data_IF_629150576940
#
_entry.id   IF_629150576940
#
_cell.length_a   1.000
_cell.length_b   1.000
_cell.length_c   1.000
_cell.angle_alpha   90.00
_cell.angle_beta   90.00
_cell.angle_gamma   90.00
#
_symmetry.space_group_name_H-M   'P 1'
#
loop_
_entity.id
_entity.type
_entity.pdbx_description
1 polymer ?
#
# COMPACT_ATOMS: atom_id res chain seq x y z
N UNK A 1 -2.46 17.84 20.83
CA UNK A 1 -3.06 16.63 21.48
C UNK A 1 -2.87 14.87 20.86
N UNK A 2 -1.67 14.67 21.51
CA UNK A 2 -1.22 12.95 21.42
C UNK A 2 -2.29 12.26 21.82
N UNK A 3 -2.31 11.50 21.14
CA UNK A 3 -3.32 10.20 21.35
C UNK A 3 -3.38 9.50 22.86
N UNK A 4 -2.29 9.41 23.62
CA UNK A 4 -1.87 9.00 24.72
C UNK A 4 -2.77 10.53 25.67
N UNK A 5 -3.33 11.61 25.69
CA UNK A 5 -4.13 12.27 26.42
C UNK A 5 -5.38 12.33 26.36
N UNK A 6 -5.87 11.28 25.35
CA UNK A 6 -7.69 11.05 24.73
C UNK A 6 -7.79 9.60 25.81
N UNK A 7 -7.02 8.57 25.74
CA UNK A 7 -7.01 7.41 26.93
C UNK A 7 -6.96 7.62 28.65
N UNK A 8 -6.56 8.44 28.65
CA UNK A 8 -6.28 9.16 30.19
C UNK A 8 -7.05 9.98 30.98
N UNK A 9 -8.22 10.33 29.59
CA UNK A 9 -9.05 11.11 30.40
C UNK A 9 -9.84 10.31 31.09
N UNK A 10 -10.61 11.69 31.88
CA UNK A 10 -11.67 10.71 32.98
C UNK A 10 -12.61 10.21 32.78
N UNK A 11 -13.22 10.42 31.38
CA UNK A 11 -14.72 10.21 30.82
C UNK A 11 -14.37 8.54 30.50
N UNK A 12 -13.30 8.47 29.69
CA UNK A 12 -12.89 7.37 29.35
C UNK A 12 -12.80 6.10 30.67
N UNK A 13 -11.87 6.33 31.67
CA UNK A 13 -12.07 5.32 32.80
C UNK A 13 -13.22 5.06 32.98
N UNK A 14 -14.06 5.82 33.24
CA UNK A 14 -15.09 5.86 33.69
C UNK A 14 -16.13 4.50 32.97
N UNK A 15 -16.41 5.29 31.77
CA UNK A 15 -16.44 4.28 30.56
C UNK A 15 -16.46 3.03 30.71
N UNK A 16 -15.07 2.78 30.58
CA UNK A 16 -14.16 1.70 30.51
C UNK A 16 -14.46 0.86 32.52
N UNK A 17 -14.50 1.67 33.02
CA UNK A 17 -15.03 0.58 34.58
C UNK A 17 -16.84 0.20 34.19
N UNK A 18 -17.22 0.80 33.57
CA UNK A 18 -18.89 0.09 33.17
C UNK A 18 -18.75 -1.38 32.26
N UNK A 19 -18.22 -1.48 31.84
CA UNK A 19 -18.02 -2.57 30.54
C UNK A 19 -17.58 -3.89 31.54
N UNK A 20 -18.18 -4.73 31.64
CA UNK A 20 -17.71 -6.08 32.08
C UNK A 20 -16.19 -6.61 31.03
N UNK A 21 -15.63 -6.88 31.70
CA UNK A 21 -14.05 -7.92 30.82
C UNK A 21 -14.42 -9.41 31.13
N UNK A 22 -14.62 -10.26 30.07
CA UNK A 22 -14.64 -11.71 30.63
C UNK A 22 -13.27 -11.96 29.99
N UNK A 23 -12.92 -13.29 30.65
CA UNK A 23 -11.87 -14.15 30.45
C UNK A 23 -11.34 -14.05 28.70
N UNK A 24 -12.15 -14.48 28.28
CA UNK A 24 -12.26 -14.94 26.37
C UNK A 24 -12.20 -13.89 25.98
N UNK A 25 -12.98 -12.44 26.02
CA UNK A 25 -13.32 -10.99 25.06
C UNK A 25 -13.53 -10.18 26.15
N UNK A 26 -12.28 -9.12 26.28
CA UNK A 26 -12.38 -7.87 26.52
C UNK A 26 -12.67 -6.61 25.69
N UNK A 27 -13.60 -6.67 25.89
CA UNK A 27 -14.50 -4.93 25.08
C UNK A 27 -13.53 -3.63 25.28
N UNK A 28 -13.03 -3.99 26.65
CA UNK A 28 -11.99 -2.88 26.86
C UNK A 28 -10.61 -2.64 26.16
N UNK A 29 -10.48 -3.82 25.97
CA UNK A 29 -9.26 -4.05 24.78
C UNK A 29 -9.01 -3.45 23.33
N UNK A 30 -10.48 -3.90 22.83
CA UNK A 30 -11.28 -3.31 21.42
C UNK A 30 -10.91 -1.63 21.57
N UNK A 31 -11.23 -1.13 22.38
CA UNK A 31 -11.12 0.40 22.49
C UNK A 31 -10.16 1.11 22.43
N UNK A 32 -9.37 0.18 23.61
CA UNK A 32 -7.64 0.91 23.53
C UNK A 32 -7.14 0.44 22.54
N UNK A 33 -7.78 -0.22 21.63
CA UNK A 33 -6.75 -0.35 20.24
C UNK A 33 -6.91 0.45 19.47
N UNK A 34 -8.25 1.67 19.47
CA UNK A 34 -8.90 1.93 18.54
C UNK A 34 -7.87 3.49 18.28
N UNK A 35 -7.73 4.37 19.43
CA UNK A 35 -6.36 4.83 19.58
C UNK A 35 -4.57 4.57 18.30
N UNK A 36 -4.54 3.44 18.76
CA UNK A 36 -3.25 2.83 17.99
C UNK A 36 -3.65 3.16 16.70
N UNK A 37 -4.92 2.22 16.10
CA UNK A 37 -5.42 2.34 14.45
C UNK A 37 -5.32 3.65 14.34
N UNK A 38 -6.13 4.52 14.73
CA UNK A 38 -5.80 5.87 14.41
C UNK A 38 -4.67 6.91 14.28
N UNK A 39 -3.83 6.36 15.07
CA UNK A 39 -2.31 6.83 14.64
C UNK A 39 -1.80 6.26 13.27
N UNK A 40 -2.20 5.54 12.81
CA UNK A 40 -1.59 4.79 11.83
C UNK A 40 -2.56 5.32 10.54
N UNK A 41 -3.80 5.58 10.24
CA UNK A 41 -4.50 6.53 9.17
C UNK A 41 -4.27 7.26 8.49
N UNK A 42 -2.98 8.19 8.74
CA UNK A 42 -2.45 9.44 8.08
C UNK A 42 -1.47 8.06 7.06
N UNK A 43 -0.97 6.97 7.26
CA UNK A 43 0.30 6.11 6.47
C UNK A 43 -0.85 5.61 5.54
N UNK A 44 -1.92 4.82 6.00
CA UNK A 44 -2.89 4.22 5.25
C UNK A 44 -3.17 4.79 4.02
N UNK A 45 -3.70 6.11 4.67
CA UNK A 45 -4.36 7.44 3.74
C UNK A 45 -3.57 7.58 2.56
N UNK A 46 -1.94 7.86 2.81
CA UNK A 46 -1.06 8.44 2.42
C UNK A 46 -0.58 6.95 1.02
N UNK A 47 -0.70 5.51 1.42
CA UNK A 47 -0.20 4.80 0.45
C UNK A 47 -1.66 4.65 -0.54
N UNK A 48 -2.64 4.76 0.09
CA UNK A 48 -4.05 4.32 -0.79
C UNK A 48 -4.16 5.82 -1.70
N UNK A 49 -4.06 6.89 -1.41
CA UNK A 49 -4.47 8.33 -1.95
C UNK A 49 -2.95 8.21 -2.98
N UNK A 50 -1.64 7.98 -2.41
CA UNK A 50 -0.25 7.94 -3.23
C UNK A 50 -0.98 6.96 -4.48
N UNK A 51 -1.06 5.59 -4.50
CA UNK A 51 -1.86 4.57 -5.26
C UNK A 51 -2.60 5.08 -6.01
N UNK A 52 -3.65 5.07 -5.91
CA UNK A 52 -4.70 5.91 -6.30
C UNK A 52 -4.58 7.19 -7.81
N UNK A 53 -3.87 7.80 -6.90
CA UNK A 53 -2.77 9.29 -7.83
C UNK A 53 -2.15 8.42 -9.11
N UNK A 54 -1.34 7.76 -8.85
CA UNK A 54 -0.27 7.36 -9.82
C UNK A 54 -1.32 6.14 -11.12
N UNK A 55 -1.67 5.68 -10.04
CA UNK A 55 -2.75 4.30 -10.71
C UNK A 55 -3.41 4.95 -11.91
N UNK A 56 -4.06 6.17 -11.67
CA UNK A 56 -4.74 6.67 -12.29
C UNK A 56 -4.02 7.61 -13.39
N UNK A 57 -3.36 8.25 -13.20
CA UNK A 57 -2.21 8.47 -14.39
C UNK A 57 -1.89 7.49 -15.28
N UNK A 58 -1.24 5.89 -14.99
CA UNK A 58 -1.03 5.29 -15.84
C UNK A 58 -2.46 4.37 -16.48
N UNK A 59 -3.41 4.47 -15.68
CA UNK A 59 -4.98 3.81 -16.25
C UNK A 59 -5.17 5.12 -17.32
N UNK A 60 -4.66 6.01 -17.29
CA UNK A 60 -5.29 6.95 -18.31
C UNK A 60 -4.34 7.13 -19.58
N UNK A 61 -2.93 6.32 -19.42
CA UNK A 61 -2.22 6.34 -20.33
C UNK A 61 -2.44 5.01 -20.93
N UNK A 62 -2.87 3.93 -20.18
CA UNK A 62 -3.35 2.60 -20.85
C UNK A 62 -4.84 2.65 -21.35
N UNK A 63 -6.08 3.57 -21.21
CA UNK A 63 -6.78 3.91 -22.23
C UNK A 63 -6.42 4.68 -23.31
N UNK A 64 -5.79 5.40 -23.20
CA UNK A 64 -5.31 6.27 -24.54
C UNK A 64 -4.62 5.37 -25.66
N UNK A 65 -3.90 4.44 -24.77
CA UNK A 65 -3.08 3.17 -25.58
C UNK A 65 -4.72 2.10 -26.41
N UNK A 66 -5.44 2.34 -25.44
CA UNK A 66 -6.67 0.82 -26.19
C UNK A 66 -7.42 1.96 -26.96
N UNK A 67 -8.12 3.04 -26.96
CA UNK A 67 -8.62 3.48 -27.75
C UNK A 67 -8.18 3.88 -29.19
N UNK A 68 -6.74 4.49 -29.29
CA UNK A 68 -6.00 4.67 -30.50
C UNK A 68 -5.16 3.23 -31.55
N UNK A 69 -5.15 2.40 -30.40
CA UNK A 69 -5.15 0.95 -30.93
C UNK A 69 -3.55 0.44 -31.77
N UNK A 70 -2.85 1.41 -31.20
CA UNK A 70 -1.20 1.84 -31.77
C UNK A 70 -0.95 0.47 -32.06
N UNK A 71 -0.40 -0.28 -33.26
CA UNK A 71 0.38 -1.39 -33.26
C UNK A 71 1.10 -2.30 -32.45
N UNK A 72 1.86 -1.38 -32.06
CA UNK A 72 3.27 -2.06 -31.12
C UNK A 72 2.41 -1.64 -29.57
N UNK A 73 1.93 -1.14 -29.13
CA UNK A 73 1.54 -0.48 -27.69
C UNK A 73 0.12 -1.14 -26.90
N UNK A 74 -0.77 -1.48 -28.35
CA UNK A 74 -2.42 -1.87 -27.80
C UNK A 74 -1.50 -3.23 -27.36
N UNK A 75 -0.86 -4.51 -28.05
CA UNK A 75 -0.77 -5.68 -27.57
C UNK A 75 0.11 -6.05 -26.51
N UNK A 76 0.94 -4.70 -26.40
CA UNK A 76 1.65 -4.74 -24.60
C UNK A 76 0.94 -4.26 -23.83
N UNK A 77 0.04 -3.03 -24.12
CA UNK A 77 -1.15 -2.91 -22.84
C UNK A 77 -2.09 -3.74 -22.82
N UNK A 78 -1.82 -4.54 -23.52
CA UNK A 78 -3.97 -5.62 -23.27
C UNK A 78 -3.15 -6.72 -22.42
N UNK A 79 -1.46 -7.15 -22.80
CA UNK A 79 -0.76 -8.31 -21.75
C UNK A 79 -0.54 -7.69 -20.27
N UNK A 80 -0.26 -6.17 -20.36
CA UNK A 80 0.24 -5.71 -19.04
C UNK A 80 -0.70 -5.68 -18.09
N UNK A 81 -2.32 -5.26 -18.75
CA UNK A 81 -3.47 -5.03 -18.08
C UNK A 81 -4.02 -6.77 -17.63
N UNK A 82 -3.82 -7.58 -18.46
CA UNK A 82 -4.61 -8.83 -18.53
C UNK A 82 -3.67 -9.60 -17.16
N UNK A 83 -2.41 -9.44 -17.32
CA UNK A 83 -1.27 -9.79 -16.46
C UNK A 83 -2.35 -9.31 -15.14
N UNK A 84 -1.57 -7.80 -15.03
CA UNK A 84 -2.01 -7.25 -13.44
C UNK A 84 -3.42 -7.92 -12.92
N UNK A 85 -4.69 -7.80 -14.23
CA UNK A 85 -5.73 -8.35 -13.30
C UNK A 85 -5.63 -10.30 -13.15
N UNK A 86 -4.50 -10.74 -13.29
CA UNK A 86 -4.39 -12.13 -13.76
C UNK A 86 -3.74 -12.40 -12.09
N UNK A 87 -3.35 -11.40 -11.42
CA UNK A 87 -2.27 -11.87 -10.05
C UNK A 87 -2.76 -11.03 -9.52
N UNK A 88 -3.12 -12.17 -8.05
CA UNK A 88 -3.02 -11.33 -6.91
C UNK A 88 -2.32 -10.16 -6.33
N UNK A 89 -3.24 -8.77 -5.71
CA UNK A 89 -2.17 -7.91 -5.62
C UNK A 89 -1.40 -8.10 -4.16
N UNK A 90 -1.43 -9.36 -3.73
CA UNK A 90 -0.26 -10.08 -2.48
C UNK A 90 0.96 -9.90 -2.98
N UNK A 91 0.82 -10.84 -4.26
CA UNK A 91 2.33 -10.96 -5.31
C UNK A 91 2.77 -9.91 -6.22
N UNK A 92 1.86 -8.77 -6.45
CA UNK A 92 2.59 -7.94 -6.94
C UNK A 92 2.80 -7.25 -5.82
N UNK A 93 2.90 -7.02 -4.25
CA UNK A 93 3.35 -6.16 -3.68
C UNK A 93 4.49 -6.91 -3.24
N UNK A 94 4.65 -8.46 -3.30
CA UNK A 94 6.21 -9.43 -2.70
C UNK A 94 6.63 -9.01 -4.07
N UNK A 95 6.56 -8.51 -5.39
CA UNK A 95 7.52 -8.81 -6.59
C UNK A 95 8.33 -7.29 -5.94
N UNK A 96 7.29 -5.99 -5.84
CA UNK A 96 7.78 -5.01 -5.83
C UNK A 96 8.55 -5.01 -4.43
N UNK A 97 8.45 -5.71 -3.37
CA UNK A 97 9.10 -5.49 -2.02
C UNK A 97 10.37 -6.34 -2.39
N UNK A 98 10.45 -7.37 -2.63
CA UNK A 98 11.33 -8.16 -2.68
C UNK A 98 12.08 -8.43 -4.10
N UNK A 99 11.31 -8.17 -5.46
CA UNK A 99 11.63 -8.56 -6.42
C UNK A 99 12.79 -7.07 -7.21
N UNK A 100 12.11 -5.84 -6.87
CA UNK A 100 12.76 -4.35 -7.45
C UNK A 100 13.87 -4.38 -6.70
N UNK A 101 13.87 -4.71 -5.46
CA UNK A 101 15.38 -4.57 -4.63
C UNK A 101 16.50 -5.81 -5.46
N UNK A 102 16.28 -7.11 -5.37
CA UNK A 102 16.99 -8.13 -6.13
C UNK A 102 17.35 -7.83 -7.42
N UNK A 103 16.62 -7.67 -8.20
CA UNK A 103 17.33 -7.47 -9.15
C UNK A 103 18.11 -5.88 -9.65
N UNK A 104 17.74 -4.60 -8.80
CA UNK A 104 18.71 -3.75 -8.74
C UNK A 104 20.27 -4.03 -7.72
N UNK A 105 20.00 -4.99 -7.54
CA UNK A 105 21.27 -5.76 -6.74
C UNK A 105 22.08 -6.52 -7.84
N UNK A 106 21.30 -7.03 -8.48
CA UNK A 106 21.78 -8.09 -9.27
C UNK A 106 22.75 -7.34 -10.78
N UNK A 107 21.77 -5.66 -10.84
CA UNK A 107 22.36 -4.43 -11.81
C UNK A 107 23.70 -4.01 -11.24
N UNK A 108 22.86 -4.13 -9.77
CA UNK A 108 24.92 -3.41 -9.36
C UNK A 108 25.83 -4.08 -9.26
N UNK A 109 25.89 -5.70 -9.16
CA UNK A 109 26.77 -6.78 -9.49
C UNK A 109 27.80 -6.53 -10.77
N UNK A 110 26.47 -6.37 -11.92
CA UNK A 110 27.05 -7.07 -13.40
C UNK A 110 27.62 -5.58 -13.51
N UNK A 111 27.09 -3.87 -13.42
CA UNK A 111 27.06 -2.98 -13.75
C UNK A 111 27.92 -1.79 -13.14
N UNK A 112 28.47 -2.42 -12.18
CA UNK A 112 28.96 -1.66 -11.05
C UNK A 112 28.45 -0.03 -10.58
N UNK A 113 26.57 -0.51 -10.87
CA UNK A 113 26.07 0.70 -10.47
C UNK A 113 26.03 0.88 -8.92
N UNK A 114 26.34 2.33 -8.55
CA UNK A 114 25.98 2.55 -7.13
C UNK A 114 24.58 2.71 -6.19
N UNK A 115 23.83 1.95 -6.89
CA UNK A 115 22.24 1.97 -6.22
C UNK A 115 22.46 1.66 -4.85
N UNK A 116 21.62 2.54 -4.32
CA UNK A 116 21.65 1.92 -2.62
C UNK A 116 20.16 1.60 -2.76
N UNK A 117 20.00 -0.06 -2.73
CA UNK A 117 18.66 0.21 -1.93
C UNK A 117 18.14 -0.09 -1.12
N UNK A 118 18.45 -0.10 0.15
CA UNK A 118 18.35 0.44 1.79
C UNK A 118 17.74 1.94 1.97
N UNK A 119 17.66 2.58 0.59
CA UNK A 119 17.43 4.14 0.45
C UNK A 119 16.15 3.98 -0.03
N UNK A 120 15.64 2.90 -0.39
CA UNK A 120 14.46 3.26 -0.92
C UNK A 120 13.11 3.02 0.08
N UNK A 121 12.19 3.96 0.39
CA UNK A 121 11.76 3.36 1.78
C UNK A 121 10.28 2.24 1.36
N UNK A 122 10.07 1.54 2.49
CA UNK A 122 8.84 0.56 2.21
C UNK A 122 7.90 0.96 1.67
N UNK A 123 7.21 2.20 1.72
CA UNK A 123 6.00 2.75 1.25
C UNK A 123 5.61 2.96 -0.10
N UNK A 124 7.50 3.07 -0.59
CA UNK A 124 7.36 3.40 -2.35
C UNK A 124 6.95 2.21 -3.19
N UNK A 125 7.15 0.91 -2.76
CA UNK A 125 7.41 -0.58 -3.28
C UNK A 125 5.68 -0.81 -3.09
N UNK A 126 5.16 0.01 -2.13
CA UNK A 126 3.48 -0.53 -1.67
C UNK A 126 2.55 0.35 -2.71
N UNK A 127 3.11 1.36 -2.52
CA UNK A 127 2.39 2.83 -4.14
C UNK A 127 2.39 2.25 -5.36
N UNK A 128 3.75 1.69 -5.60
CA UNK A 128 4.33 1.16 -6.75
C UNK A 128 2.69 -0.42 -7.64
N UNK A 129 2.80 -1.07 -6.43
CA UNK A 129 1.75 -2.25 -6.41
C UNK A 129 0.34 -1.75 -6.52
N UNK A 130 0.32 -1.13 -5.63
CA UNK A 130 -1.24 -0.48 -5.87
C UNK A 130 -1.83 0.65 -6.99
N UNK A 131 -0.78 1.45 -7.30
CA UNK A 131 -1.31 1.94 -8.52
C UNK A 131 -0.89 1.03 -10.01
N UNK A 132 -0.03 0.14 -9.97
CA UNK A 132 -0.16 -1.48 -11.03
C UNK A 132 -1.74 -1.86 -11.07
N UNK A 133 -1.77 -2.19 -10.06
CA UNK A 133 -3.62 -2.82 -10.01
C UNK A 133 -4.52 -1.90 -9.86
N UNK A 134 -4.84 -0.52 -9.39
CA UNK A 134 -5.86 0.40 -9.75
C UNK A 134 -5.67 0.84 -11.54
N UNK A 135 -4.72 1.21 -12.02
CA UNK A 135 -4.50 1.43 -13.50
C UNK A 135 -4.82 0.13 -14.39
N UNK A 136 -4.93 -0.85 -13.76
CA UNK A 136 -5.48 -1.99 -14.66
C UNK A 136 -7.35 -2.26 -14.78
N UNK A 137 -7.48 -2.35 -13.36
CA UNK A 137 -8.71 -2.32 -13.17
C UNK A 137 -10.00 -1.09 -13.86
#
# INVERSE_FOLDING_TARGET
MTVTTFLASDWYQRLMQLIPDGKLFSLRSVFDGIPRIVQQLPTTLMLTLGGALFGLLLALIFAIVKINRVKILYPLQAFFVSFLKGTPILVQLMLTYYGIPLLLKAINQQWGTGFNINAIPAALFAIVAFAFNEAAY
#
